data_IF_770745574244
#
_entry.id   IF_770745574244
#
_cell.length_a   1.000
_cell.length_b   1.000
_cell.length_c   1.000
_cell.angle_alpha   90.00
_cell.angle_beta   90.00
_cell.angle_gamma   90.00
#
_symmetry.space_group_name_H-M   'P 1'
#
loop_
_entity.id
_entity.type
_entity.pdbx_description
1 polymer ?
#
# COMPACT_ATOMS: atom_id res chain seq x y z
N UNK A 1 -4.45 -7.53 16.68
CA UNK A 1 -3.05 -7.42 16.19
C UNK A 1 -2.84 -6.22 15.27
N UNK A 2 -1.51 -6.11 15.33
CA UNK A 2 -0.82 -4.80 14.63
C UNK A 2 -0.34 -5.63 13.27
N UNK A 3 -0.53 -5.24 11.92
CA UNK A 3 -0.15 -5.81 10.73
C UNK A 3 1.11 -4.92 10.56
N UNK A 4 1.83 -5.62 9.55
CA UNK A 4 3.29 -5.07 8.81
C UNK A 4 3.37 -3.53 8.29
N UNK A 5 3.44 -2.44 8.40
CA UNK A 5 3.41 -1.41 8.08
C UNK A 5 4.04 -1.17 6.18
N UNK A 6 2.93 -1.11 5.23
CA UNK A 6 3.36 -0.87 3.99
C UNK A 6 4.39 0.94 4.01
N UNK A 7 5.32 0.25 3.12
CA UNK A 7 6.72 1.36 2.98
C UNK A 7 6.84 1.26 1.41
N UNK A 8 7.32 2.71 1.10
CA UNK A 8 7.57 2.63 -0.35
C UNK A 8 8.54 1.53 -1.09
N UNK A 9 8.34 0.58 -1.80
CA UNK A 9 8.63 -0.41 -2.44
C UNK A 9 7.34 -1.33 -1.92
N UNK A 10 6.80 -1.76 -0.86
CA UNK A 10 5.45 -2.45 -0.82
C UNK A 10 5.15 -3.11 -1.95
N UNK A 11 4.83 -3.92 -2.59
CA UNK A 11 3.88 -4.29 -3.20
C UNK A 11 2.48 -4.56 -3.58
N UNK A 12 1.62 -4.86 -4.23
CA UNK A 12 0.41 -5.41 -4.02
C UNK A 12 -0.30 -6.27 -4.92
N UNK A 13 -1.14 -7.27 -4.84
CA UNK A 13 -1.86 -7.95 -5.48
C UNK A 13 -2.95 -7.42 -6.64
N UNK A 14 -2.91 -7.38 -7.56
CA UNK A 14 -3.93 -7.09 -8.72
C UNK A 14 -4.77 -8.10 -9.35
N UNK A 15 -5.71 -8.36 -8.79
CA UNK A 15 -6.99 -8.89 -9.54
C UNK A 15 -7.58 -8.49 -11.03
N UNK A 16 -7.60 -7.34 -11.48
CA UNK A 16 -8.05 -6.87 -12.48
C UNK A 16 -7.88 -7.43 -13.99
N UNK A 17 -8.30 -7.10 -14.92
CA UNK A 17 -7.79 -7.59 -16.35
C UNK A 17 -8.35 -6.12 -17.07
N UNK A 18 -7.17 -6.20 -18.18
CA UNK A 18 -8.02 -5.62 -19.13
C UNK A 18 -8.06 -6.07 -20.73
N UNK A 19 -9.47 -6.58 -20.62
CA UNK A 19 -9.82 -7.64 -21.85
C UNK A 19 -9.52 -9.21 -21.17
N UNK A 20 -8.58 -9.65 -21.96
CA UNK A 20 -7.71 -10.86 -21.03
C UNK A 20 -6.85 -10.61 -20.89
N UNK A 21 -5.89 -9.49 -21.10
CA UNK A 21 -4.42 -9.45 -20.61
C UNK A 21 -5.24 -8.93 -19.18
N UNK A 22 -4.52 -10.64 -18.11
CA UNK A 22 -4.45 -9.91 -16.40
C UNK A 22 -3.49 -8.78 -16.09
N UNK A 23 -3.94 -8.08 -15.27
CA UNK A 23 -3.01 -7.57 -14.65
C UNK A 23 -2.32 -7.54 -13.40
N UNK A 24 -0.72 -7.09 -13.32
CA UNK A 24 0.41 -7.65 -12.68
C UNK A 24 0.61 -6.18 -11.78
N UNK A 25 0.34 -6.85 -10.24
CA UNK A 25 0.49 -5.66 -9.19
C UNK A 25 1.80 -4.97 -9.21
N UNK A 26 2.41 -4.14 -9.03
CA UNK A 26 4.00 -3.32 -8.59
C UNK A 26 3.89 -3.06 -7.53
N UNK A 27 4.91 -2.04 -6.81
CA UNK A 27 5.25 -1.61 -5.94
C UNK A 27 4.51 -0.15 -6.02
N UNK A 28 4.77 0.10 -4.28
CA UNK A 28 3.73 2.08 -4.25
C UNK A 28 5.51 2.61 -4.66
N UNK A 29 4.78 4.00 -5.68
CA UNK A 29 5.82 5.02 -5.75
C UNK A 29 5.66 5.62 -5.56
N UNK A 30 4.48 6.46 -4.39
CA UNK A 30 4.54 7.30 -3.17
C UNK A 30 4.28 7.12 -1.85
N UNK A 31 5.08 7.90 -1.11
CA UNK A 31 5.05 7.57 -0.31
C UNK A 31 5.04 8.83 1.14
N UNK A 32 4.94 9.20 1.89
CA UNK A 32 5.47 9.90 3.31
C UNK A 32 6.17 10.78 2.32
N UNK A 33 6.54 12.14 2.56
CA UNK A 33 7.51 13.29 2.07
C UNK A 33 8.33 13.36 3.36
N UNK A 34 8.10 12.59 4.29
CA UNK A 34 8.77 12.86 6.00
C UNK A 34 8.69 12.17 7.27
N UNK A 35 8.49 11.39 6.77
CA UNK A 35 7.41 10.29 7.70
C UNK A 35 8.29 9.15 7.01
N UNK A 36 9.11 7.95 7.37
CA UNK A 36 10.13 6.84 7.22
C UNK A 36 9.57 5.72 8.15
N UNK A 37 9.49 4.51 7.74
CA UNK A 37 9.88 3.26 8.24
C UNK A 37 10.67 2.54 7.98
N UNK A 38 11.54 2.33 8.96
CA UNK A 38 12.80 1.39 8.69
C UNK A 38 13.86 2.53 7.68
N UNK A 39 13.72 3.94 7.80
CA UNK A 39 14.66 4.70 7.34
C UNK A 39 13.27 4.64 5.43
N UNK A 40 13.11 3.93 5.22
CA UNK A 40 11.96 3.89 3.85
C UNK A 40 10.31 4.63 3.94
N UNK A 41 10.59 5.71 3.09
CA UNK A 41 8.96 6.62 3.48
C UNK A 41 7.78 5.65 3.38
N UNK A 42 6.98 6.29 4.66
CA UNK A 42 5.55 5.16 4.98
C UNK A 42 4.76 5.40 3.91
N UNK A 43 3.84 4.48 3.71
CA UNK A 43 2.81 4.11 2.80
C UNK A 43 1.49 4.45 3.52
N UNK A 44 0.42 5.28 2.53
CA UNK A 44 -0.57 5.95 3.15
C UNK A 44 -1.53 5.76 2.41
N UNK A 45 -3.15 5.67 2.86
CA UNK A 45 -3.90 5.60 1.58
C UNK A 45 -3.68 6.51 1.17
N UNK A 46 -4.17 6.43 -0.16
CA UNK A 46 -4.31 6.98 -1.34
C UNK A 46 -2.83 7.49 -2.14
N UNK A 47 -1.87 6.75 -1.19
CA UNK A 47 -0.42 6.85 -2.20
C UNK A 47 -0.47 5.71 -3.72
N UNK A 48 -0.13 6.38 -4.38
CA UNK A 48 0.17 5.48 -6.09
C UNK A 48 0.56 4.26 -6.08
N UNK A 49 0.34 3.28 -6.63
CA UNK A 49 0.91 1.87 -7.43
C UNK A 49 1.35 1.85 -8.40
N UNK A 50 1.75 1.37 -8.90
CA UNK A 50 2.57 0.33 -10.37
C UNK A 50 1.60 -0.81 -10.47
N UNK A 51 0.99 -0.80 -11.51
CA UNK A 51 0.53 -1.61 -11.82
C UNK A 51 0.52 -1.66 -13.84
N UNK A 52 0.51 -3.31 -14.10
CA UNK A 52 0.57 -3.70 -15.54
C UNK A 52 -0.70 -3.23 -15.75
N UNK A 53 -1.16 -2.07 -16.05
CA UNK A 53 -2.33 -1.96 -16.15
C UNK A 53 -2.65 -0.39 -15.78
N UNK A 54 -3.86 0.69 -15.62
CA UNK A 54 -3.94 1.63 -15.70
C UNK A 54 -2.82 1.80 -14.13
N UNK A 55 -2.19 2.99 -13.44
CA UNK A 55 -1.80 3.08 -12.44
C UNK A 55 -3.34 2.77 -11.44
N UNK A 56 -2.74 2.10 -10.13
CA UNK A 56 -3.20 1.74 -8.85
C UNK A 56 -3.14 2.87 -7.74
N UNK A 57 -4.15 2.68 -6.63
CA UNK A 57 -3.94 3.09 -5.10
C UNK A 57 -4.18 2.87 -4.45
N UNK A 58 -3.87 2.75 -3.05
CA UNK A 58 -3.99 2.27 -1.49
C UNK A 58 -5.41 3.20 -1.39
N UNK A 59 -6.69 2.40 -1.15
CA UNK A 59 -7.72 2.36 -0.91
C UNK A 59 -8.51 2.21 0.60
N UNK A 60 -7.60 1.72 0.83
CA UNK A 60 -7.43 1.32 2.71
C UNK A 60 -6.51 1.33 3.51
N UNK A 61 -6.31 1.93 4.74
CA UNK A 61 -5.84 1.87 5.44
C UNK A 61 -5.64 1.41 7.40
N UNK A 62 -4.57 2.15 7.80
CA UNK A 62 -5.54 1.60 9.65
C UNK A 62 -6.48 2.52 9.96
N UNK A 63 -7.71 2.08 10.98
CA UNK A 63 -8.48 2.96 11.10
C UNK A 63 -8.45 3.57 12.46
N UNK A 64 -7.28 3.53 12.94
CA UNK A 64 -6.70 4.17 14.26
C UNK A 64 -5.31 5.25 14.19
N UNK A 65 -4.47 4.82 12.83
CA UNK A 65 -2.98 5.27 12.91
C UNK A 65 -2.98 6.59 12.01
N UNK A 66 -2.69 7.77 11.62
CA UNK A 66 -2.47 8.18 10.61
C UNK A 66 -1.07 8.49 10.11
N UNK A 67 -0.61 9.26 8.97
CA UNK A 67 0.77 9.51 8.65
C UNK A 67 0.26 10.51 7.96
N UNK A 68 0.47 11.74 8.56
CA UNK A 68 0.15 12.96 7.71
C UNK A 68 -1.14 13.07 6.92
N UNK A 69 -1.86 12.93 8.14
CA UNK A 69 -3.21 12.88 7.87
C UNK A 69 -4.28 12.26 7.01
N UNK A 70 -3.22 11.07 6.59
CA UNK A 70 -3.74 10.24 5.86
C UNK A 70 -3.80 8.75 7.13
N UNK A 71 -4.83 7.46 6.67
CA UNK A 71 -4.43 6.44 7.10
C UNK A 71 -3.49 5.56 7.12
N UNK A 72 -2.79 4.90 8.15
CA UNK A 72 -1.21 4.53 7.48
C UNK A 72 -1.72 3.18 7.06
N UNK A 73 -0.83 2.93 6.13
CA UNK A 73 -0.96 1.42 4.87
C UNK A 73 -0.35 0.28 5.48
N UNK A 74 -1.09 -0.75 5.49
CA UNK A 74 -0.35 -2.05 6.07
C UNK A 74 -0.78 -3.36 4.98
N UNK A 75 0.40 -4.13 5.18
CA UNK A 75 -0.30 -5.70 4.97
C UNK A 75 -1.58 -5.77 4.54
N UNK A 76 -2.17 -6.49 3.65
CA UNK A 76 -3.51 -6.61 3.79
C UNK A 76 -4.28 -5.49 3.53
N UNK A 77 -4.18 -4.62 3.56
CA UNK A 77 -4.88 -3.21 3.05
C UNK A 77 -5.19 -3.55 1.43
N UNK A 78 -6.73 -2.56 0.87
CA UNK A 78 -7.25 -3.18 -0.28
C UNK A 78 -6.75 -1.97 -0.98
N UNK A 79 -6.48 -2.22 -2.25
CA UNK A 79 -6.26 -1.39 -3.21
C UNK A 79 -7.25 -0.82 -4.35
N UNK A 80 -7.58 0.19 -4.80
CA UNK A 80 -8.35 0.77 -5.91
C UNK A 80 -8.97 -0.10 -6.67
N UNK A 81 -7.95 -1.29 -7.29
CA UNK A 81 -8.11 -2.21 -8.17
C UNK A 81 -8.92 -3.48 -7.20
N UNK A 82 -9.44 -3.20 -6.28
CA UNK A 82 -9.72 -4.27 -5.49
C UNK A 82 -9.04 -5.37 -5.24
N UNK A 83 -7.43 -4.83 -5.22
CA UNK A 83 -6.32 -5.73 -5.23
C UNK A 83 -6.18 -5.80 -3.07
N UNK A 84 -4.41 -5.99 -3.26
CA UNK A 84 -4.26 -6.14 -1.50
C UNK A 84 -2.64 -5.41 -1.54
N UNK A 85 -2.16 -4.72 -0.50
CA UNK A 85 -0.73 -4.52 -0.20
C UNK A 85 -0.05 -6.50 -0.17
N UNK A 86 0.49 -6.75 0.03
CA UNK A 86 0.92 -8.21 -0.05
C UNK A 86 2.84 -8.02 0.97
N UNK A 87 3.23 -6.82 1.37
CA UNK A 87 4.74 -6.89 1.29
C UNK A 87 4.53 -5.55 2.91
N UNK A 88 5.44 -5.55 3.26
CA UNK A 88 5.61 -4.18 4.41
C UNK A 88 6.96 -4.84 5.30
N UNK A 89 7.33 -3.67 6.37
CA UNK A 89 8.35 -3.80 7.17
C UNK A 89 8.16 -5.08 8.30
N UNK A 90 8.51 -5.75 8.53
CA UNK A 90 7.75 -6.86 9.59
C UNK A 90 8.49 -6.83 10.81
N UNK A 91 9.32 -5.75 11.14
CA UNK A 91 9.80 -5.30 12.64
C UNK A 91 8.82 -4.05 12.90
N UNK A 92 7.96 -3.39 12.38
CA UNK A 92 6.99 -2.48 12.57
C UNK A 92 5.85 -2.49 12.32
N UNK A 93 4.99 -2.68 13.17
CA UNK A 93 3.40 -3.29 13.55
C UNK A 93 2.88 -1.83 13.82
N UNK A 94 1.55 -2.04 12.76
CA UNK A 94 0.40 -0.96 12.87
C UNK A 94 -1.23 -1.26 13.14
N UNK A 95 -1.48 -0.87 14.38
CA UNK A 95 -2.87 -1.42 15.15
C UNK A 95 -4.14 -0.91 14.35
N UNK A 96 -5.14 -0.96 14.49
CA UNK A 96 -6.29 -0.35 13.91
C UNK A 96 -6.53 -1.39 12.85
#
# INVERSE_FOLDING_TARGET
MGKPAAILGSFHLCPKKTGKIPHVGGPVVVGSPNVTIGGIPAARQGDKLICIGPPDSISAGSSSVTINGKPAARVGDSTSHGGKILSGMPTVLIGG
#
